data_IF_157489813541
#
_entry.id   IF_157489813541
#
_cell.length_a   1.000
_cell.length_b   1.000
_cell.length_c   1.000
_cell.angle_alpha   90.00
_cell.angle_beta   90.00
_cell.angle_gamma   90.00
#
_symmetry.space_group_name_H-M   'P 1'
#
loop_
_entity.id
_entity.type
_entity.pdbx_description
1 polymer ?
#
# COMPACT_ATOMS: atom_id res chain seq x y z
N UNK A 1 -43.82 -23.81 -38.39
CA UNK A 1 -43.73 -22.68 -37.66
C UNK A 1 -43.79 -22.38 -36.65
N UNK A 2 -44.97 -22.77 -35.60
CA UNK A 2 -45.33 -22.55 -34.08
C UNK A 2 -44.29 -22.75 -33.34
N UNK A 3 -43.72 -23.75 -33.41
CA UNK A 3 -42.42 -24.66 -32.77
C UNK A 3 -40.88 -23.98 -32.90
N UNK A 4 -40.89 -23.54 -33.93
CA UNK A 4 -39.19 -22.49 -33.92
C UNK A 4 -39.19 -21.26 -33.22
N UNK A 5 -40.28 -20.76 -33.54
CA UNK A 5 -40.36 -19.20 -32.94
C UNK A 5 -40.21 -19.18 -31.30
N UNK A 6 -40.97 -20.93 -30.99
CA UNK A 6 -41.02 -20.86 -29.23
C UNK A 6 -40.01 -21.67 -28.91
N UNK A 7 -39.61 -22.47 -29.60
CA UNK A 7 -37.71 -22.52 -29.30
C UNK A 7 -36.72 -21.28 -29.67
N UNK A 8 -36.69 -20.96 -30.49
CA UNK A 8 -35.60 -19.69 -30.77
C UNK A 8 -36.20 -19.00 -29.87
N UNK A 9 -37.51 -18.38 -28.78
CA UNK A 9 -37.45 -17.77 -28.14
C UNK A 9 -36.71 -17.81 -26.55
N UNK A 10 -37.12 -19.21 -26.14
CA UNK A 10 -36.76 -20.09 -25.06
C UNK A 10 -34.82 -19.97 -25.22
N UNK A 11 -34.53 -20.41 -26.18
CA UNK A 11 -32.63 -20.19 -26.12
C UNK A 11 -32.00 -18.76 -26.33
N UNK A 12 -32.94 -17.84 -26.77
CA UNK A 12 -32.48 -16.88 -26.43
C UNK A 12 -32.80 -16.09 -25.17
N UNK A 13 -33.50 -16.26 -24.51
CA UNK A 13 -33.81 -16.16 -23.46
C UNK A 13 -32.59 -16.76 -22.64
N UNK A 14 -32.48 -18.36 -22.47
CA UNK A 14 -31.40 -18.95 -22.10
C UNK A 14 -29.85 -18.10 -22.17
N UNK A 15 -29.82 -18.19 -22.85
CA UNK A 15 -28.22 -17.34 -23.85
C UNK A 15 -28.59 -16.13 -23.20
N UNK A 16 -29.62 -15.26 -22.92
CA UNK A 16 -29.41 -13.67 -22.09
C UNK A 16 -28.99 -13.82 -20.84
N UNK A 17 -29.66 -14.93 -20.19
CA UNK A 17 -29.88 -15.28 -18.91
C UNK A 17 -28.33 -15.61 -18.12
N UNK A 18 -28.19 -16.62 -19.14
CA UNK A 18 -26.34 -17.05 -19.04
C UNK A 18 -25.25 -15.90 -18.97
N UNK A 19 -25.88 -15.15 -20.64
CA UNK A 19 -24.59 -14.40 -20.58
C UNK A 19 -24.45 -13.18 -19.71
N UNK A 20 -25.84 -13.14 -19.11
CA UNK A 20 -25.85 -12.07 -18.10
C UNK A 20 -25.07 -12.15 -16.71
N UNK A 21 -26.02 -13.51 -16.26
CA UNK A 21 -25.24 -13.99 -15.31
C UNK A 21 -23.43 -13.63 -15.49
N UNK A 22 -22.77 -14.40 -16.36
CA UNK A 22 -21.72 -14.75 -16.78
C UNK A 22 -20.97 -13.39 -16.05
N UNK A 23 -21.09 -12.33 -16.87
CA UNK A 23 -20.71 -10.75 -16.87
C UNK A 23 -20.89 -10.23 -15.90
N UNK A 24 -21.97 -10.57 -15.15
CA UNK A 24 -22.32 -10.06 -13.60
C UNK A 24 -21.23 -10.73 -12.44
N UNK A 25 -21.13 -11.86 -12.96
CA UNK A 25 -20.15 -12.64 -11.86
C UNK A 25 -18.51 -12.16 -11.81
N UNK A 26 -18.40 -11.85 -13.60
CA UNK A 26 -16.81 -11.05 -13.59
C UNK A 26 -16.52 -10.16 -13.21
N UNK A 27 -17.73 -9.17 -13.24
CA UNK A 27 -17.13 -7.46 -12.96
C UNK A 27 -17.91 -7.74 -11.68
N UNK A 28 -18.17 -8.28 -10.74
CA UNK A 28 -18.58 -8.70 -9.36
C UNK A 28 -17.09 -9.09 -9.08
N UNK A 29 -16.16 -10.37 -9.46
CA UNK A 29 -15.15 -10.76 -8.73
C UNK A 29 -14.17 -9.71 -9.61
N UNK A 30 -13.76 -8.87 -10.19
CA UNK A 30 -13.13 -7.46 -10.68
C UNK A 30 -13.28 -6.74 -9.55
N UNK A 31 -14.13 -5.86 -9.01
CA UNK A 31 -14.05 -5.26 -7.73
C UNK A 31 -13.88 -5.86 -6.63
N UNK A 32 -14.26 -7.32 -6.30
CA UNK A 32 -13.99 -7.56 -5.31
C UNK A 32 -11.93 -7.77 -5.22
N UNK A 33 -11.19 -8.06 -6.05
CA UNK A 33 -10.24 -8.13 -5.90
C UNK A 33 -9.53 -6.26 -6.22
N UNK A 34 -9.95 -6.15 -6.83
CA UNK A 34 -9.41 -4.42 -7.16
C UNK A 34 -9.96 -3.65 -5.40
N UNK A 35 -10.29 -4.67 -4.85
CA UNK A 35 -10.83 -3.86 -3.22
C UNK A 35 -10.22 -4.72 -2.26
N UNK A 36 -9.50 -5.90 -2.36
CA UNK A 36 -8.88 -6.30 -1.48
C UNK A 36 -7.10 -6.14 -2.24
N UNK A 37 -6.63 -6.03 -3.44
CA UNK A 37 -5.39 -5.49 -3.61
C UNK A 37 -5.52 -3.52 -2.72
N UNK A 38 -6.38 -2.65 -3.17
CA UNK A 38 -6.27 -1.52 -2.90
C UNK A 38 -6.15 -1.58 -1.23
N UNK A 39 -7.18 -2.78 -0.61
CA UNK A 39 -7.09 -2.14 1.21
C UNK A 39 -5.23 -2.74 0.92
N UNK A 40 -5.14 -4.22 0.44
CA UNK A 40 -3.79 -4.35 1.14
C UNK A 40 -2.55 -3.74 0.64
N UNK A 41 -2.68 -3.00 -0.50
CA UNK A 41 -1.39 -2.08 -0.65
C UNK A 41 -1.33 -0.88 0.61
N UNK A 42 -2.55 -0.28 0.50
CA UNK A 42 -2.98 0.66 1.71
C UNK A 42 -2.26 0.17 3.16
N UNK A 43 -2.26 -0.49 3.65
CA UNK A 43 -2.20 -1.44 4.65
C UNK A 43 -0.45 -1.40 4.64
N UNK A 44 -0.02 -2.00 3.34
CA UNK A 44 1.21 -2.45 3.84
C UNK A 44 2.41 -0.83 2.83
N UNK A 45 1.53 0.24 2.84
CA UNK A 45 2.38 1.62 2.56
C UNK A 45 2.28 2.12 3.92
N UNK A 46 1.39 2.07 4.75
CA UNK A 46 0.74 2.47 6.37
C UNK A 46 1.81 1.94 7.02
N UNK A 47 1.94 0.66 6.86
CA UNK A 47 3.25 0.09 8.15
C UNK A 47 4.40 0.17 7.49
N UNK A 48 5.06 0.40 6.43
CA UNK A 48 6.19 0.79 5.87
C UNK A 48 6.42 2.16 6.25
N UNK A 49 5.72 2.95 5.75
CA UNK A 49 5.69 4.28 6.28
C UNK A 49 5.66 4.82 8.19
N UNK A 50 4.87 4.09 8.88
CA UNK A 50 5.19 3.71 10.48
C UNK A 50 6.40 3.23 11.01
N UNK A 51 7.36 2.19 10.26
CA UNK A 51 8.48 1.63 10.67
C UNK A 51 9.77 2.91 9.86
N UNK A 52 9.38 3.39 8.62
CA UNK A 52 10.18 4.37 8.83
C UNK A 52 10.47 5.53 9.16
N UNK A 53 9.07 5.98 10.11
CA UNK A 53 9.26 7.12 10.53
C UNK A 53 9.88 6.53 12.39
N UNK A 54 9.78 5.34 12.56
CA UNK A 54 10.57 4.75 13.68
C UNK A 54 11.91 4.51 13.77
N UNK A 55 12.57 3.87 12.64
CA UNK A 55 13.85 3.70 12.27
C UNK A 55 14.62 5.24 12.35
N UNK A 56 13.85 6.14 11.84
CA UNK A 56 14.47 7.71 11.84
C UNK A 56 14.37 8.57 13.50
N UNK A 57 13.36 8.04 13.64
CA UNK A 57 13.06 8.47 15.48
C UNK A 57 14.38 7.65 16.05
N UNK A 58 14.59 6.65 15.89
CA UNK A 58 15.35 5.52 16.96
C UNK A 58 16.89 6.29 16.71
N UNK A 59 17.50 6.94 15.14
CA UNK A 59 18.51 7.14 14.61
C UNK A 59 19.00 8.68 15.24
N UNK A 60 17.76 9.58 15.32
CA UNK A 60 18.08 10.76 16.00
C UNK A 60 17.89 10.66 17.32
N UNK A 61 17.28 9.55 18.16
CA UNK A 61 17.68 9.80 19.63
C UNK A 61 19.04 9.02 20.11
N UNK A 62 19.66 7.81 18.94
CA UNK A 62 20.61 7.45 19.17
C UNK A 62 22.22 8.81 19.02
N UNK A 63 21.89 9.33 17.74
CA UNK A 63 22.59 10.76 17.50
C UNK A 63 22.98 12.13 18.69
N UNK A 64 21.14 12.25 19.09
CA UNK A 64 20.89 13.31 20.03
C UNK A 64 21.89 12.48 21.47
N UNK A 65 22.18 11.07 21.91
CA UNK A 65 22.73 10.56 22.82
C UNK A 65 24.31 10.22 22.56
N UNK A 66 24.33 10.45 21.72
CA UNK A 66 26.38 10.63 21.21
C UNK A 66 26.57 11.64 21.37
N UNK A 67 25.85 13.07 20.74
CA UNK A 67 26.65 14.06 21.05
C UNK A 67 26.31 14.93 22.39
N UNK A 68 25.67 14.09 23.07
CA UNK A 68 24.98 14.86 24.94
C UNK A 68 26.91 13.96 25.56
N UNK A 69 27.13 12.82 24.93
CA UNK A 69 28.23 11.81 25.69
C UNK A 69 29.81 12.55 24.73
N UNK A 70 29.51 13.83 24.03
CA UNK A 70 30.76 14.26 23.72
C UNK A 70 31.29 13.82 22.95
N UNK A 71 30.96 13.00 21.60
CA UNK A 71 30.88 12.63 20.62
C UNK A 71 30.96 13.87 19.61
N UNK A 72 32.14 13.68 18.40
CA UNK A 72 32.29 14.66 17.65
C UNK A 72 30.66 14.84 16.75
N UNK A 73 30.40 15.75 15.96
CA UNK A 73 29.28 15.97 15.26
C UNK A 73 29.41 15.20 14.21
N UNK A 74 31.00 15.30 13.07
CA UNK A 74 30.83 14.61 12.17
C UNK A 74 30.76 12.94 12.25
N UNK A 75 31.38 12.52 13.24
CA UNK A 75 31.58 11.08 13.75
C UNK A 75 30.45 11.16 13.63
N UNK A 76 28.90 11.28 14.84
CA UNK A 76 27.77 11.28 14.59
C UNK A 76 27.22 10.85 13.47
N UNK A 77 27.36 12.32 12.34
CA UNK A 77 26.92 12.25 11.43
C UNK A 77 27.23 11.02 10.39
N UNK A 78 28.54 10.07 10.62
CA UNK A 78 28.55 9.30 9.64
C UNK A 78 28.62 7.71 9.73
N UNK A 79 28.34 7.66 11.26
CA UNK A 79 27.68 6.04 11.61
C UNK A 79 26.06 5.92 12.30
N UNK A 80 25.38 7.58 12.27
CA UNK A 80 24.12 7.60 12.98
C UNK A 80 23.01 7.27 11.86
N UNK A 81 22.98 7.63 10.85
CA UNK A 81 22.23 7.85 9.38
C UNK A 81 21.86 9.10 9.56
N UNK A 82 21.19 10.05 9.98
CA UNK A 82 20.74 10.93 9.61
C UNK A 82 22.08 12.16 9.13
N UNK A 83 21.77 12.93 8.39
CA UNK A 83 22.38 14.04 7.42
C UNK A 83 23.25 15.17 8.54
N UNK A 84 24.42 15.50 7.99
CA UNK A 84 25.56 16.05 9.05
C UNK A 84 24.21 17.43 9.33
N UNK A 85 23.62 18.24 8.27
CA UNK A 85 22.88 19.06 8.61
C UNK A 85 22.02 18.86 9.96
N UNK A 86 21.38 17.78 9.65
CA UNK A 86 20.05 17.09 10.90
C UNK A 86 20.90 17.17 12.32
N UNK A 87 22.17 16.69 12.26
CA UNK A 87 23.42 16.53 13.23
C UNK A 87 23.78 17.24 13.99
N UNK A 88 24.27 18.42 13.15
CA UNK A 88 23.82 20.29 13.55
C UNK A 88 22.96 20.97 14.17
N UNK A 89 21.73 20.66 13.57
CA UNK A 89 20.38 21.14 14.43
C UNK A 89 20.56 20.30 15.72
N UNK A 90 20.71 19.28 15.47
CA UNK A 90 20.72 18.45 16.98
C UNK A 90 21.94 19.06 18.17
N UNK A 91 23.29 18.96 17.92
CA UNK A 91 23.79 19.29 18.29
C UNK A 91 24.12 20.59 19.12
N UNK A 92 23.15 21.76 18.05
CA UNK A 92 22.38 23.20 18.99
C UNK A 92 23.50 24.10 18.73
N UNK A 93 23.99 24.61 17.32
CA UNK A 93 24.06 25.73 16.77
C UNK A 93 23.09 26.34 16.49
#
# INVERSE_FOLDING_TARGET
MRRGLRAGREEGREMGIKKGIGIGMERGRGREEGLQEGKEEGLREGEMKVRNEREEEKAIEMAKAALTKGLDAGLVAEISGPSEEKIEELAGC
#
